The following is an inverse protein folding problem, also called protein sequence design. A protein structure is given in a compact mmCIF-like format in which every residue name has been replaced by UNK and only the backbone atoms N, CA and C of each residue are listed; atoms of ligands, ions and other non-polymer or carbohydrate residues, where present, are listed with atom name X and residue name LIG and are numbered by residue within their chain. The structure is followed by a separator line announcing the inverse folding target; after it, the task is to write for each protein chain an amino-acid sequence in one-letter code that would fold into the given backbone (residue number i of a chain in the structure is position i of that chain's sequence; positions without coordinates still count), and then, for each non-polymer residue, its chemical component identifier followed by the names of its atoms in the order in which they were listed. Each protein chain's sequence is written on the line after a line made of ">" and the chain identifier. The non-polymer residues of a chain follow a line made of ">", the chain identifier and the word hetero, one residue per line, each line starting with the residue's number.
data_IF_860357888078
#
_entry.id   IF_860357888078
#
_cell.length_a   1.000
_cell.length_b   1.000
_cell.length_c   1.000
_cell.angle_alpha   90.00
_cell.angle_beta   90.00
_cell.angle_gamma   90.00
#
_symmetry.space_group_name_H-M   'P 1'
#
loop_
_entity.id
_entity.type
_entity.pdbx_description
1 polymer ?
#
# COMPACT_ATOMS: atom_id res chain seq x y z
N UNK A 1 -2.92 16.46 -15.75
CA UNK A 1 -2.42 16.48 -14.57
C UNK A 1 -2.48 18.01 -14.32
N UNK A 2 -2.75 19.54 -13.44
CA UNK A 2 -2.69 20.65 -13.33
C UNK A 2 -2.67 20.88 -12.12
N UNK A 3 -1.56 21.54 -11.14
CA UNK A 3 -1.78 22.14 -10.16
C UNK A 3 -2.86 23.01 -9.48
N UNK A 4 -3.52 22.93 -8.94
CA UNK A 4 -4.34 23.49 -8.16
C UNK A 4 -5.90 23.87 -9.09
N UNK A 5 -5.97 22.96 -9.87
CA UNK A 5 -7.32 22.62 -10.33
C UNK A 5 -7.52 20.66 -9.82
N UNK A 6 -6.41 20.01 -10.41
CA UNK A 6 -6.40 19.20 -10.78
C UNK A 6 -5.56 17.88 -9.47
N UNK A 7 -4.74 17.97 -8.35
CA UNK A 7 -4.09 18.31 -7.43
C UNK A 7 -3.82 19.46 -7.10
N UNK A 8 -3.18 19.23 -5.34
CA UNK A 8 -2.80 20.17 -4.78
C UNK A 8 -1.77 19.48 -3.71
N UNK A 9 -0.96 19.71 -3.38
CA UNK A 9 0.05 19.20 -2.01
C UNK A 9 -0.07 19.99 -0.60
N UNK A 10 -0.31 19.44 0.07
CA UNK A 10 -0.59 20.31 1.67
C UNK A 10 0.61 19.90 2.45
N UNK A 11 0.92 20.89 3.18
CA UNK A 11 2.42 20.94 3.79
C UNK A 11 1.40 19.37 5.08
N UNK A 12 2.98 18.90 5.85
CA UNK A 12 2.65 17.57 7.09
C UNK A 12 1.95 18.92 7.79
N UNK A 13 0.65 18.71 8.78
CA UNK A 13 -0.10 18.94 9.85
C UNK A 13 0.69 18.10 10.59
N UNK A 14 0.87 18.51 11.79
CA UNK A 14 1.31 17.56 13.03
C UNK A 14 0.21 17.94 14.10
N UNK A 15 -0.02 16.35 14.59
CA UNK A 15 -1.12 16.10 15.82
C UNK A 15 -1.83 14.81 16.02
N UNK A 16 -1.03 13.73 14.90
CA UNK A 16 -1.93 13.01 14.28
C UNK A 16 -2.95 12.63 14.34
N UNK A 17 -3.83 11.47 15.13
CA UNK A 17 -5.17 11.55 14.96
C UNK A 17 -6.10 12.87 15.20
N UNK A 18 -5.68 13.68 16.23
CA UNK A 18 -6.31 15.27 16.31
C UNK A 18 -6.36 16.02 15.25
N UNK A 19 -5.25 15.86 14.41
CA UNK A 19 -5.11 16.94 13.02
C UNK A 19 -5.59 15.88 11.81
N UNK A 20 -5.59 14.89 12.02
CA UNK A 20 -6.65 14.23 11.20
C UNK A 20 -8.15 14.36 11.14
N UNK A 21 -8.80 13.90 12.30
CA UNK A 21 -10.11 14.87 12.70
C UNK A 21 -10.40 15.92 12.32
N UNK A 22 -9.45 17.09 12.85
CA UNK A 22 -9.58 18.76 12.67
C UNK A 22 -9.47 19.02 11.12
N UNK A 23 -9.13 18.43 10.69
CA UNK A 23 -8.80 18.32 8.76
C UNK A 23 -10.27 17.67 7.98
N UNK A 24 -10.31 16.88 8.28
CA UNK A 24 -11.95 16.21 8.56
C UNK A 24 -12.87 17.01 8.48
N UNK A 25 -12.93 17.87 9.31
CA UNK A 25 -13.91 18.44 10.00
C UNK A 25 -13.96 19.90 9.50
N UNK A 26 -13.07 20.57 9.16
CA UNK A 26 -12.87 21.91 8.71
C UNK A 26 -11.27 21.91 7.71
N UNK A 27 -10.98 21.86 6.85
CA UNK A 27 -9.59 21.91 5.80
C UNK A 27 -8.91 23.34 6.49
N UNK A 28 -9.79 24.54 5.72
CA UNK A 28 -9.17 25.52 6.09
C UNK A 28 -8.90 26.27 7.53
N UNK A 29 -9.49 25.25 8.37
CA UNK A 29 -9.34 25.76 9.66
C UNK A 29 -8.01 24.80 9.82
N UNK A 30 -7.46 24.11 9.68
CA UNK A 30 -6.42 22.93 9.99
C UNK A 30 -5.74 23.25 9.20
N UNK A 31 -5.36 24.25 8.12
CA UNK A 31 -4.24 24.65 7.36
C UNK A 31 -4.33 25.24 6.25
N UNK A 32 -3.46 26.60 6.03
CA UNK A 32 -3.51 27.47 5.63
C UNK A 32 -3.33 27.78 4.75
N UNK A 33 -2.05 27.40 4.03
CA UNK A 33 -1.15 27.33 3.14
C UNK A 33 -0.90 25.73 2.43
N UNK A 34 -0.93 25.86 1.17
CA UNK A 34 0.13 24.61 0.69
C UNK A 34 1.35 24.54 0.58
N UNK A 35 2.01 23.38 0.24
CA UNK A 35 3.35 23.06 0.46
C UNK A 35 4.29 23.87 -0.14
N UNK A 36 3.97 25.40 -1.26
CA UNK A 36 4.62 25.77 -1.52
C UNK A 36 4.58 27.05 -0.85
N UNK A 37 3.72 27.36 0.29
CA UNK A 37 3.49 28.45 0.94
C UNK A 37 2.20 29.25 0.23
N UNK A 38 1.43 28.98 -0.47
CA UNK A 38 0.52 29.45 -1.51
C UNK A 38 -1.08 29.48 -0.24
N UNK A 39 -1.17 30.65 0.30
CA UNK A 39 -2.67 30.51 0.30
C UNK A 39 -3.77 29.67 -0.58
N UNK A 40 -4.25 28.77 0.80
CA UNK A 40 -5.75 28.07 0.00
C UNK A 40 -6.50 28.56 -0.76
N UNK A 41 -7.02 30.24 -0.08
CA UNK A 41 -8.00 30.66 -1.00
C UNK A 41 -7.33 31.09 -2.17
N UNK A 42 -6.56 31.20 -2.45
CA UNK A 42 -6.03 31.65 -3.78
C UNK A 42 -5.90 30.05 -5.00
N UNK A 43 -6.10 28.84 -4.53
CA UNK A 43 -6.20 27.76 -5.23
C UNK A 43 -7.48 27.09 -5.48
N UNK A 44 -7.64 27.00 -6.99
CA UNK A 44 -9.06 26.80 -7.61
C UNK A 44 -9.65 25.59 -6.55
N UNK A 45 -9.06 24.38 -6.32
CA UNK A 45 -9.28 22.91 -6.31
C UNK A 45 -9.92 22.90 -4.49
N UNK A 46 -9.18 23.95 -3.75
CA UNK A 46 -9.47 24.46 -2.37
C UNK A 46 -10.53 24.60 -1.56
N UNK A 47 -11.60 25.88 -3.37
CA UNK A 47 -12.98 26.06 -2.60
C UNK A 47 -14.06 24.85 -3.18
N UNK A 48 -13.41 23.60 -3.56
CA UNK A 48 -14.64 22.95 -3.16
C UNK A 48 -14.33 21.95 -2.40
N UNK A 49 -13.64 21.60 -1.31
CA UNK A 49 -12.89 20.87 -0.47
C UNK A 49 -13.35 21.53 0.78
N UNK A 50 -14.19 21.57 1.68
CA UNK A 50 -13.81 21.93 2.69
C UNK A 50 -13.63 21.38 3.93
N UNK A 51 -14.65 20.29 3.63
CA UNK A 51 -14.47 18.69 5.52
C UNK A 51 -15.00 17.37 4.24
N UNK A 52 -14.84 16.79 5.50
CA UNK A 52 -14.85 15.45 4.83
C UNK A 52 -15.94 14.59 3.72
N UNK A 53 -17.60 15.57 3.89
CA UNK A 53 -18.19 15.19 2.88
C UNK A 53 -17.86 15.49 1.51
N UNK A 54 -17.04 16.51 1.37
CA UNK A 54 -16.32 16.38 -0.06
C UNK A 54 -15.58 15.22 -0.17
N UNK A 55 -15.13 14.29 0.26
CA UNK A 55 -14.32 13.36 -0.05
C UNK A 55 -15.10 12.05 -0.59
N UNK A 56 -14.94 11.65 -2.11
CA UNK A 56 -15.74 10.59 -2.32
C UNK A 56 -14.75 9.35 -1.92
N UNK A 57 -13.32 9.52 -2.12
CA UNK A 57 -12.75 7.61 -2.02
C UNK A 57 -11.24 8.49 -1.13
N UNK A 58 -11.36 7.74 -0.31
CA UNK A 58 -9.47 7.87 0.49
C UNK A 58 -8.28 7.02 -0.20
N UNK A 59 -7.12 7.35 -0.90
CA UNK A 59 -6.31 6.70 -1.17
C UNK A 59 -5.27 6.63 0.04
N UNK A 60 -5.15 5.64 0.60
CA UNK A 60 -3.66 5.83 1.84
C UNK A 60 -3.03 4.45 1.12
N UNK A 61 -1.70 5.15 0.95
CA UNK A 61 -0.32 4.51 0.19
C UNK A 61 0.29 4.07 0.96
N UNK A 62 0.17 3.79 2.48
CA UNK A 62 1.03 3.44 3.13
C UNK A 62 0.77 2.84 4.69
N UNK A 63 1.61 3.59 5.75
CA UNK A 63 1.23 3.81 7.13
C UNK A 63 0.07 4.57 7.92
N UNK A 64 -0.83 4.05 8.50
CA UNK A 64 -1.94 4.89 9.47
C UNK A 64 -2.96 4.23 9.16
N UNK A 65 -3.63 3.08 8.60
CA UNK A 65 -5.24 2.63 8.30
C UNK A 65 -5.41 2.31 9.23
N UNK A 66 -5.07 2.07 10.18
CA UNK A 66 -5.97 1.76 11.86
C UNK A 66 -6.54 3.22 12.21
N UNK A 67 -6.14 4.91 11.76
CA UNK A 67 -6.69 5.72 12.29
C UNK A 67 -7.76 6.15 10.71
N UNK A 68 -7.08 5.90 9.43
CA UNK A 68 -7.82 5.99 8.94
C UNK A 68 -9.56 5.71 8.22
N UNK A 69 -9.16 3.54 8.79
CA UNK A 69 -10.43 2.93 9.18
C UNK A 69 -11.25 3.16 9.99
N UNK A 70 -10.82 3.77 11.57
CA UNK A 70 -11.76 3.77 12.25
C UNK A 70 -12.56 6.04 11.41
N UNK A 71 -11.72 7.06 11.34
CA UNK A 71 -12.00 7.98 11.62
C UNK A 71 -13.02 8.54 10.45
N UNK A 72 -12.11 7.97 8.91
CA UNK A 72 -12.96 8.04 7.11
C UNK A 72 -13.93 7.34 6.92
N UNK A 73 -13.55 5.57 7.48
CA UNK A 73 -14.34 5.01 6.96
C UNK A 73 -15.23 3.85 7.54
N UNK A 74 -14.79 4.21 9.37
CA UNK A 74 -15.68 4.04 10.42
C UNK A 74 -17.06 5.06 10.66
N UNK A 75 -16.33 6.28 11.27
CA UNK A 75 -17.27 7.37 11.68
C UNK A 75 -17.81 8.07 10.53
N UNK A 76 -17.19 8.53 9.30
CA UNK A 76 -17.58 9.31 8.12
C UNK A 76 -18.27 8.43 6.41
N UNK A 77 -17.99 6.91 6.40
CA UNK A 77 -18.81 5.76 5.79
C UNK A 77 -17.63 6.54 3.91
N UNK A 78 -16.49 7.26 4.40
CA UNK A 78 -15.59 6.95 2.72
C UNK A 78 -15.01 5.99 2.57
N UNK A 79 -15.33 5.59 1.44
CA UNK A 79 -14.41 4.29 0.53
C UNK A 79 -13.20 4.53 0.99
N UNK A 80 -12.25 3.39 1.17
CA UNK A 80 -10.56 4.22 0.48
C UNK A 80 -10.15 2.51 0.84
N UNK A 81 -9.10 3.27 -0.52
CA UNK A 81 -8.08 2.25 -1.08
C UNK A 81 -6.73 2.32 -0.33
N UNK A 82 -6.95 0.95 0.31
CA UNK A 82 -5.21 1.26 0.99
C UNK A 82 -4.15 0.30 -0.06
N UNK A 83 -2.99 0.72 -0.46
CA UNK A 83 -1.36 -0.15 -0.80
C UNK A 83 -0.99 -0.28 0.07
N UNK A 84 -1.16 -1.41 0.56
CA UNK A 84 -0.19 -1.97 1.77
C UNK A 84 0.80 -2.54 1.43
N UNK A 85 1.94 -2.53 2.42
CA UNK A 85 2.95 -2.98 2.18
C UNK A 85 3.08 -4.52 2.39
N UNK A 86 3.46 -5.26 1.26
CA UNK A 86 3.50 -6.37 1.58
C UNK A 86 3.64 -7.29 3.07
N UNK A 87 4.89 -6.57 3.94
CA UNK A 87 4.78 -7.09 5.46
C UNK A 87 4.08 -6.69 6.40
N UNK A 88 2.97 -5.55 5.88
CA UNK A 88 1.90 -5.27 6.70
C UNK A 88 0.62 -5.55 6.35
N UNK A 89 0.44 -6.03 4.61
CA UNK A 89 -0.45 -6.72 4.76
C UNK A 89 -1.68 -8.12 4.93
N UNK A 90 -1.20 -8.55 5.52
CA UNK A 90 -1.85 -9.80 6.96
C UNK A 90 -2.38 -8.93 8.00
N UNK A 91 -1.45 -7.75 8.36
CA UNK A 91 -2.51 -7.19 9.64
C UNK A 91 -3.62 -6.28 9.17
N UNK A 92 -3.33 -5.35 7.51
CA UNK A 92 -4.47 -5.03 7.14
C UNK A 92 -5.86 -4.83 7.17
N UNK A 93 -5.28 -6.45 6.19
CA UNK A 93 -6.27 -7.17 5.56
C UNK A 93 -7.84 -7.02 6.39
N UNK A 94 -7.41 -7.07 7.60
CA UNK A 94 -8.93 -7.26 7.99
C UNK A 94 -10.01 -5.97 8.15
N UNK A 95 -9.42 -5.04 7.98
CA UNK A 95 -10.35 -3.85 7.60
C UNK A 95 -11.18 -4.00 6.20
N UNK A 96 -10.94 -5.06 5.57
CA UNK A 96 -11.88 -5.09 4.64
C UNK A 96 -13.06 -6.23 5.40
N UNK A 97 -12.90 -6.90 5.66
CA UNK A 97 -13.69 -7.66 6.60
C UNK A 97 -14.56 -6.63 7.54
N UNK A 98 -13.92 -5.92 8.32
CA UNK A 98 -14.61 -5.16 9.39
C UNK A 98 -15.68 -4.11 8.47
N UNK A 99 -14.95 -3.55 7.23
CA UNK A 99 -16.07 -2.38 6.48
C UNK A 99 -16.14 -3.45 5.20
N UNK A 100 -16.98 -4.33 5.15
CA UNK A 100 -17.84 -4.63 3.51
C UNK A 100 -17.74 -3.41 2.67
N UNK A 101 -17.23 -3.63 1.34
CA UNK A 101 -17.90 -2.82 0.47
C UNK A 101 -17.00 -1.00 0.86
N UNK A 102 -16.57 -1.14 1.97
CA UNK A 102 -15.91 -0.15 1.69
C UNK A 102 -14.06 0.14 1.78
N UNK A 103 -14.01 -1.27 2.44
CA UNK A 103 -12.27 -1.21 2.08
C UNK A 103 -11.88 -2.07 0.88
N UNK A 104 -10.80 -1.82 0.84
CA UNK A 104 -10.38 -2.17 -0.71
C UNK A 104 -8.64 -2.17 -0.50
N UNK A 105 -7.96 -3.40 -0.94
CA UNK A 105 -6.33 -3.20 -0.81
C UNK A 105 -5.50 -4.05 -1.38
N UNK A 106 -4.74 -3.71 -1.73
CA UNK A 106 -3.46 -4.09 -2.65
C UNK A 106 -2.41 -4.33 -1.92
N UNK A 107 -1.85 -6.20 -2.18
CA UNK A 107 -0.80 -6.36 -1.50
C UNK A 107 0.35 -5.92 -2.06
N UNK A 108 1.42 -4.83 -1.70
CA UNK A 108 3.12 -4.65 -2.41
C UNK A 108 3.03 -4.89 -3.55
N UNK A 109 4.13 -4.88 -3.93
CA UNK A 109 4.47 -5.84 -5.77
C UNK A 109 3.41 -6.50 -6.33
N UNK A 110 2.88 -6.90 -5.59
CA UNK A 110 2.02 -8.12 -5.96
C UNK A 110 0.43 -7.77 -6.55
N UNK A 111 0.15 -6.50 -5.76
CA UNK A 111 -0.73 -5.88 -5.89
C UNK A 111 -0.66 -4.99 -7.17
N UNK A 112 0.63 -4.30 -6.74
CA UNK A 112 1.11 -3.37 -8.06
C UNK A 112 1.13 -4.52 -9.31
N UNK A 113 1.71 -5.31 -9.60
CA UNK A 113 1.55 -6.24 -10.55
C UNK A 113 0.18 -6.65 -10.84
N UNK A 114 -0.50 -6.68 -10.39
CA UNK A 114 -2.26 -7.07 -10.37
C UNK A 114 -2.46 -5.58 -11.31
N UNK A 115 -2.50 -4.77 -10.76
CA UNK A 115 -2.98 -3.20 -11.07
C UNK A 115 -2.22 -3.39 -12.48
N UNK A 116 -1.57 -3.04 -12.87
CA UNK A 116 -0.84 -3.13 -13.93
C UNK A 116 -1.14 -4.07 -14.75
N UNK A 117 -1.82 -5.23 -14.80
CA UNK A 117 -1.97 -6.03 -15.92
C UNK A 117 -3.53 -5.59 -16.19
N UNK A 118 -3.88 -5.12 -15.14
CA UNK A 118 -5.59 -5.24 -15.25
C UNK A 118 -5.36 -3.74 -16.46
N UNK A 119 -4.66 -2.57 -16.22
CA UNK A 119 -4.36 -1.22 -16.92
C UNK A 119 -3.61 -1.70 -18.27
N UNK A 120 -3.26 -3.35 -18.67
CA UNK A 120 -2.51 -3.54 -19.77
C UNK A 120 -0.80 -3.01 -19.98
N UNK A 121 -0.61 -2.64 -18.91
CA UNK A 121 0.84 -1.83 -18.69
C UNK A 121 1.87 -3.04 -17.65
N UNK A 122 3.18 -3.29 -18.22
CA UNK A 122 4.49 -3.78 -17.37
C UNK A 122 5.21 -2.50 -17.00
N UNK A 123 5.25 -2.46 -15.66
CA UNK A 123 6.15 -1.32 -15.13
C UNK A 123 7.03 -2.43 -13.64
N UNK A 124 6.88 -1.42 -12.85
CA UNK A 124 8.05 -2.01 -11.66
C UNK A 124 6.83 -3.07 -10.87
N UNK A 125 5.77 -3.35 -10.93
CA UNK A 125 5.53 -4.59 -10.03
C UNK A 125 5.33 -5.52 -10.69
N UNK A 126 5.54 -5.71 -12.67
CA UNK A 126 5.43 -6.87 -12.49
C UNK A 126 6.95 -7.49 -12.45
N UNK A 127 7.97 -6.57 -12.47
CA UNK A 127 9.39 -6.79 -13.04
C UNK A 127 9.53 -7.29 -11.47
N UNK A 128 9.07 -6.78 -10.22
CA UNK A 128 10.04 -7.23 -9.30
C UNK A 128 9.06 -8.54 -8.86
N UNK A 129 7.97 -8.97 -9.36
CA UNK A 129 7.24 -10.15 -9.25
C UNK A 129 8.23 -11.35 -10.18
N UNK A 130 8.36 -10.72 -11.24
CA UNK A 130 9.39 -11.92 -12.01
C UNK A 130 10.83 -12.17 -11.74
N UNK A 131 11.07 -11.32 -10.81
CA UNK A 131 12.21 -11.35 -10.24
C UNK A 131 11.89 -12.06 -9.17
N UNK A 132 10.63 -12.00 -8.33
CA UNK A 132 10.38 -13.36 -7.06
C UNK A 132 10.45 -15.04 -7.58
N UNK A 133 10.17 -14.85 -8.80
CA UNK A 133 9.57 -15.98 -9.50
C UNK A 133 11.15 -16.56 -9.66
N UNK A 134 11.83 -16.04 -10.72
CA UNK A 134 13.20 -16.16 -10.54
C UNK A 134 13.88 -16.98 -9.25
N UNK A 135 14.26 -16.00 -8.37
CA UNK A 135 14.74 -16.56 -7.12
C UNK A 135 14.02 -17.64 -6.67
N UNK A 136 12.85 -17.84 -6.32
CA UNK A 136 12.26 -18.81 -6.08
C UNK A 136 12.45 -19.98 -6.53
N UNK A 137 12.63 -19.87 -7.74
CA UNK A 137 12.91 -20.73 -8.85
C UNK A 137 14.38 -21.47 -8.42
N UNK A 138 15.23 -20.37 -8.57
CA UNK A 138 16.67 -20.76 -8.35
C UNK A 138 16.97 -21.79 -6.63
N UNK A 139 16.27 -21.47 -5.91
CA UNK A 139 16.58 -21.88 -4.61
C UNK A 139 16.05 -22.76 -4.94
N UNK A 140 14.79 -23.69 -5.29
CA UNK A 140 14.50 -24.65 -5.12
C UNK A 140 15.36 -25.94 -5.94
N UNK A 141 15.65 -25.38 -6.92
CA UNK A 141 16.57 -25.70 -8.02
C UNK A 141 17.71 -26.12 -7.38
N UNK A 142 18.24 -25.30 -6.21
CA UNK A 142 19.77 -25.10 -5.51
C UNK A 142 19.12 -26.67 -4.11
N UNK A 143 18.22 -26.41 -3.68
CA UNK A 143 17.72 -27.54 -2.72
C UNK A 143 17.74 -28.72 -3.20
N UNK A 144 17.25 -28.80 -4.67
CA UNK A 144 17.37 -30.24 -5.51
C UNK A 144 18.74 -30.99 -5.32
N UNK A 145 19.70 -29.90 -6.27
CA UNK A 145 21.22 -30.25 -6.30
C UNK A 145 21.53 -30.25 -4.98
N UNK A 146 21.76 -29.87 -4.08
CA UNK A 146 21.86 -30.00 -2.74
C UNK A 146 21.55 -30.97 -1.71
N UNK A 147 20.13 -31.80 -2.10
CA UNK A 147 19.37 -33.50 -1.82
C UNK A 147 19.54 -34.16 -2.27
N UNK A 148 20.05 -33.47 -3.98
CA UNK A 148 20.61 -34.83 -4.32
C UNK A 148 22.39 -35.69 -4.82
N UNK A 149 23.28 -34.11 -4.45
CA UNK A 149 24.66 -34.63 -4.04
C UNK A 149 24.97 -35.34 -2.59
N UNK A 150 24.08 -35.02 -1.56
CA UNK A 150 23.96 -35.42 -0.29
C UNK A 150 23.67 -37.08 -0.34
N UNK A 151 22.45 -37.20 -1.33
CA UNK A 151 22.12 -38.79 -1.79
C UNK A 151 23.31 -39.72 -2.15
N UNK A 152 23.97 -39.31 -3.07
CA UNK A 152 24.92 -40.22 -3.69
C UNK A 152 26.50 -40.11 -2.73
N UNK A 153 26.53 -39.08 -1.61
CA UNK A 153 27.69 -39.34 -0.72
C UNK A 153 27.04 -40.11 0.49
N UNK A 154 26.01 -40.18 0.62
CA UNK A 154 25.87 -41.44 1.59
C UNK A 154 26.11 -42.62 0.87
N UNK A 155 25.14 -42.82 -0.45
CA UNK A 155 25.47 -44.42 -0.61
C UNK A 155 26.97 -44.36 -0.90
N UNK A 156 27.74 -43.79 -1.50
CA UNK A 156 29.51 -44.26 -1.56
C UNK A 156 29.69 -44.48 -0.25
N UNK A 157 29.45 -43.85 1.07
CA UNK A 157 29.79 -44.18 2.76
C UNK A 157 29.61 -45.48 2.90
N UNK A 158 27.94 -45.73 2.69
CA UNK A 158 27.29 -47.19 2.73
C UNK A 158 27.96 -48.57 1.61
N UNK A 159 28.83 -48.36 0.90
CA UNK A 159 29.33 -49.13 -0.08
C UNK A 159 30.97 -48.98 0.79
N UNK A 160 31.40 -48.23 1.43
CA UNK A 160 32.87 -48.12 2.13
C UNK A 160 32.54 -48.86 3.06
N UNK A 161 31.22 -48.84 4.01
CA UNK A 161 31.29 -49.77 5.02
C UNK A 161 30.97 -51.48 5.02
N UNK A 162 32.43 -52.22 5.61
CA UNK A 162 32.37 -53.37 5.40
C UNK A 162 31.13 -54.31 6.48
N UNK A 163 30.85 -55.49 6.02
CA UNK A 163 29.79 -55.98 6.88
C UNK A 163 31.00 -57.65 7.55
#
# INVERSE_FOLDING_TARGET
>A
WKYGVDYVILPYIPGGDAALVSFLEDVKATVSVDVAGTPLSEIPLMDEFNNWEDIDVWALPHYGVTSIARFVVGERGIPMVHHAQAASFAGDINYMSIYPGLVFATNGFLGGAQYERLEGIKGIGHAAVDGYYLVSAALIGFIILGNATMLTETEEEEEEIPV
#
